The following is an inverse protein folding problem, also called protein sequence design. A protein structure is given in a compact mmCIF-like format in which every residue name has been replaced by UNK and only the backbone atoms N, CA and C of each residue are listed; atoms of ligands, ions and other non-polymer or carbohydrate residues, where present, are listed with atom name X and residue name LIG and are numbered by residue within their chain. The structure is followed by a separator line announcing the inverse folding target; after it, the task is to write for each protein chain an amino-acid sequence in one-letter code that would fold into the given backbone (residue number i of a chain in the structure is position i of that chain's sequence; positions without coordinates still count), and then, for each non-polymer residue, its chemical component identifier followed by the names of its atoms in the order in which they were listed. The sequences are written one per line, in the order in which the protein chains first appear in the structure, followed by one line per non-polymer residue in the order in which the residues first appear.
data_IF_227025967874
#
_entry.id   IF_227025967874
#
_cell.length_a   1.000
_cell.length_b   1.000
_cell.length_c   1.000
_cell.angle_alpha   90.00
_cell.angle_beta   90.00
_cell.angle_gamma   90.00
#
_symmetry.space_group_name_H-M   'P 1'
#
loop_
_entity.id
_entity.type
_entity.pdbx_description
1 polymer ?
#
# COMPACT_ATOMS: atom_id res chain seq x y z
N UNK A 1 -22.95 -18.13 18.28
CA UNK A 1 -21.38 -17.39 18.03
C UNK A 1 -22.35 -15.73 17.93
N UNK A 2 -21.17 -15.11 17.79
CA UNK A 2 -21.66 -13.65 17.13
C UNK A 2 -21.69 -13.41 15.25
N UNK A 3 -22.49 -13.14 14.89
CA UNK A 3 -23.07 -12.88 13.51
C UNK A 3 -21.94 -11.55 13.15
N UNK A 4 -22.29 -11.46 12.39
CA UNK A 4 -22.04 -10.60 10.74
C UNK A 4 -22.47 -9.07 11.12
N UNK A 5 -21.86 -8.07 11.92
CA UNK A 5 -22.12 -6.35 12.69
C UNK A 5 -22.88 -6.88 14.12
N UNK A 6 -22.66 -7.89 14.63
CA UNK A 6 -22.59 -8.14 16.05
C UNK A 6 -21.20 -7.84 16.72
N UNK A 7 -21.85 -7.92 18.08
CA UNK A 7 -20.44 -7.49 19.29
C UNK A 7 -21.08 -8.89 20.61
N UNK A 8 -20.06 -9.39 20.57
CA UNK A 8 -20.14 -10.68 22.19
C UNK A 8 -20.98 -9.68 23.25
N UNK A 9 -21.43 -10.70 24.03
CA UNK A 9 -22.21 -9.81 25.26
C UNK A 9 -21.32 -9.05 26.99
N UNK A 10 -20.09 -9.25 26.45
CA UNK A 10 -18.98 -8.60 27.15
C UNK A 10 -18.35 -7.55 26.57
N UNK A 11 -18.40 -7.13 25.20
CA UNK A 11 -18.71 -6.03 24.29
C UNK A 11 -16.96 -6.04 24.06
N UNK A 12 -16.23 -7.14 23.86
CA UNK A 12 -14.98 -7.19 23.79
C UNK A 12 -14.68 -7.17 22.40
N UNK A 13 -15.51 -8.24 21.68
CA UNK A 13 -15.32 -8.59 20.25
C UNK A 13 -16.69 -7.99 19.21
N UNK A 14 -16.09 -7.18 18.33
CA UNK A 14 -17.29 -7.09 17.09
C UNK A 14 -16.72 -7.68 15.97
N UNK A 15 -17.62 -8.39 14.75
CA UNK A 15 -16.88 -9.13 13.96
C UNK A 15 -18.17 -8.55 12.57
N UNK A 16 -17.43 -7.98 11.30
CA UNK A 16 -17.79 -6.79 10.46
C UNK A 16 -16.94 -7.94 8.82
N UNK A 17 -17.98 -7.92 8.33
CA UNK A 17 -17.56 -8.38 7.16
C UNK A 17 -17.58 -7.03 5.95
N UNK A 18 -16.18 -6.90 5.38
CA UNK A 18 -15.94 -5.83 4.66
C UNK A 18 -15.53 -6.28 3.40
N UNK A 19 -15.59 -5.14 2.25
CA UNK A 19 -15.31 -5.50 1.11
C UNK A 19 -13.74 -5.89 0.75
N UNK A 20 -13.50 -5.81 -0.59
CA UNK A 20 -12.16 -6.07 -0.42
C UNK A 20 -11.30 -5.20 -0.21
N UNK A 21 -9.85 -5.45 0.69
CA UNK A 21 -9.30 -4.44 1.03
C UNK A 21 -7.74 -4.78 0.47
N UNK A 22 -7.75 -4.60 -0.66
CA UNK A 22 -6.46 -5.37 -1.49
C UNK A 22 -5.37 -6.16 -1.35
N UNK A 23 -6.19 -7.16 -0.04
CA UNK A 23 -5.19 -7.86 0.28
C UNK A 23 -5.37 -9.74 -0.22
N UNK A 24 -6.06 -9.76 -1.75
CA UNK A 24 -6.18 -10.75 -1.99
C UNK A 24 -5.15 -11.64 -2.47
N UNK A 25 -3.79 -10.75 -2.56
CA UNK A 25 -1.86 -11.89 -2.47
C UNK A 25 -2.52 -12.99 -1.30
N UNK A 26 -3.01 -12.84 -0.06
CA UNK A 26 -2.68 -14.07 0.59
C UNK A 26 -4.63 -14.38 1.22
N UNK A 27 -5.31 -13.93 0.44
CA UNK A 27 -7.00 -14.46 1.07
C UNK A 27 -6.88 -16.08 1.05
N UNK A 28 -7.53 -16.29 2.14
CA UNK A 28 -8.24 -15.40 3.03
C UNK A 28 -7.67 -14.86 4.24
N UNK A 29 -8.18 -13.59 4.27
CA UNK A 29 -7.42 -12.49 5.42
C UNK A 29 -8.51 -12.14 6.10
N UNK A 30 -8.21 -11.80 7.50
CA UNK A 30 -8.97 -11.32 8.73
C UNK A 30 -8.21 -10.07 8.94
N UNK A 31 -8.60 -9.27 9.56
CA UNK A 31 -8.27 -8.15 9.94
C UNK A 31 -8.78 -7.35 11.48
N UNK A 32 -7.86 -7.48 12.17
CA UNK A 32 -7.96 -7.58 13.59
C UNK A 32 -6.98 -5.73 13.77
N UNK A 33 -8.20 -4.57 14.67
CA UNK A 33 -7.42 -3.53 14.94
C UNK A 33 -6.59 -3.02 13.84
N UNK A 34 -6.89 -2.85 12.75
CA UNK A 34 -5.95 -2.28 11.45
C UNK A 34 -5.17 -2.94 10.91
N UNK A 35 -4.89 -4.56 11.43
CA UNK A 35 -3.46 -5.16 11.09
C UNK A 35 -4.26 -6.25 10.37
N UNK A 36 -3.20 -6.52 9.27
CA UNK A 36 -3.57 -7.77 8.53
C UNK A 36 -3.05 -9.55 8.96
N UNK A 37 -4.19 -10.84 9.39
CA UNK A 37 -3.84 -11.60 9.20
C UNK A 37 -4.66 -12.40 8.02
N UNK A 38 -3.38 -13.02 7.50
CA UNK A 38 -3.14 -13.31 5.82
C UNK A 38 -3.44 -15.42 5.80
N UNK A 39 -3.58 -15.90 5.05
CA UNK A 39 -4.07 -16.97 4.83
C UNK A 39 -4.99 -18.12 5.95
N UNK A 40 -6.00 -17.26 6.72
CA UNK A 40 -6.75 -17.79 7.59
C UNK A 40 -7.68 -18.96 7.41
N UNK A 41 -7.85 -20.08 8.05
CA UNK A 41 -8.85 -20.70 8.58
C UNK A 41 -9.59 -20.43 9.71
N UNK A 42 -10.52 -21.28 9.68
CA UNK A 42 -11.65 -20.73 10.80
C UNK A 42 -11.29 -21.24 11.87
N UNK A 43 -10.19 -22.56 12.15
CA UNK A 43 -9.59 -22.58 13.52
C UNK A 43 -7.98 -21.29 13.78
N UNK A 44 -7.73 -20.68 12.91
CA UNK A 44 -6.82 -19.53 12.95
C UNK A 44 -7.51 -18.44 13.66
N UNK A 45 -8.24 -18.18 12.80
CA UNK A 45 -9.17 -17.05 13.23
C UNK A 45 -10.43 -17.05 14.80
N UNK A 46 -9.99 -18.19 14.99
CA UNK A 46 -10.39 -18.55 16.43
C UNK A 46 -9.15 -18.25 17.38
N UNK A 47 -8.37 -18.52 17.11
CA UNK A 47 -7.14 -18.31 18.08
C UNK A 47 -7.08 -17.25 17.84
N UNK A 48 -6.75 -16.77 17.01
CA UNK A 48 -6.71 -15.03 17.10
C UNK A 48 -7.62 -14.63 18.16
N UNK A 49 -8.91 -14.58 17.86
CA UNK A 49 -9.72 -14.36 18.72
C UNK A 49 -9.45 -14.04 20.20
N UNK A 50 -9.30 -15.78 20.31
CA UNK A 50 -8.97 -15.77 21.71
C UNK A 50 -7.33 -15.70 22.40
N UNK A 51 -6.57 -15.63 21.75
CA UNK A 51 -5.21 -14.79 22.05
C UNK A 51 -5.53 -13.27 22.50
N UNK A 52 -6.51 -12.18 21.90
CA UNK A 52 -6.84 -11.31 22.30
C UNK A 52 -7.83 -11.02 23.34
N UNK A 53 -8.87 -12.14 23.52
CA UNK A 53 -9.23 -11.96 24.94
C UNK A 53 -8.61 -12.79 26.15
N UNK A 54 -7.15 -13.31 25.90
CA UNK A 54 -6.61 -13.89 26.53
C UNK A 54 -5.12 -12.95 27.21
N UNK A 55 -5.27 -11.49 26.29
CA UNK A 55 -4.69 -10.31 26.72
C UNK A 55 -2.87 -10.78 26.40
N UNK A 56 -2.79 -11.64 24.79
CA UNK A 56 -1.27 -12.47 24.54
C UNK A 56 -2.31 -12.73 23.30
N UNK A 57 -2.05 -11.62 22.61
CA UNK A 57 -2.97 -11.41 20.85
C UNK A 57 -1.51 -11.76 19.76
N UNK A 58 -1.89 -12.64 18.86
CA UNK A 58 -0.70 -13.17 17.99
C UNK A 58 -0.28 -11.79 16.86
N UNK A 59 0.99 -11.73 17.06
CA UNK A 59 1.40 -10.90 16.50
C UNK A 59 0.83 -10.51 14.63
N UNK A 60 0.64 -9.46 13.96
CA UNK A 60 0.03 -9.65 12.08
C UNK A 60 1.10 -10.39 11.70
N UNK A 61 0.54 -10.47 10.47
CA UNK A 61 1.28 -11.03 9.77
C UNK A 61 1.91 -10.10 8.19
N UNK A 62 1.22 -8.42 8.30
CA UNK A 62 1.45 -7.83 7.95
C UNK A 62 1.61 -6.73 8.70
N UNK A 63 2.76 -5.63 9.02
CA UNK A 63 2.76 -4.29 9.87
C UNK A 63 3.62 -4.95 11.12
N UNK A 64 3.15 -4.28 12.14
CA UNK A 64 3.97 -4.09 13.65
C UNK A 64 4.08 -5.38 14.05
N UNK A 65 5.41 -5.94 14.66
CA UNK A 65 5.70 -6.87 15.75
C UNK A 65 4.44 -7.61 16.78
N UNK A 66 3.98 -6.66 17.04
CA UNK A 66 2.55 -6.82 18.35
C UNK A 66 1.42 -6.19 17.50
N UNK A 67 0.07 -6.91 17.66
CA UNK A 67 -1.60 -6.56 17.27
C UNK A 67 -1.34 -4.90 18.19
N UNK A 68 -1.61 -3.86 18.09
CA UNK A 68 -2.11 -2.59 18.66
C UNK A 68 -3.33 -2.49 19.42
N UNK A 69 -3.12 -2.18 19.86
CA UNK A 69 -4.92 -1.58 21.16
C UNK A 69 -5.45 -0.66 20.16
N UNK A 70 -6.61 -0.95 20.12
CA UNK A 70 -7.53 0.11 19.53
C UNK A 70 -6.89 1.81 19.95
N UNK A 71 -6.13 1.99 21.29
CA UNK A 71 -5.73 3.14 21.77
C UNK A 71 -4.69 3.49 21.34
N UNK A 72 -3.84 3.05 20.75
CA UNK A 72 -2.66 2.89 20.36
C UNK A 72 -2.86 3.61 18.74
N UNK A 73 -3.98 2.71 18.03
CA UNK A 73 -4.15 3.08 16.62
C UNK A 73 -5.06 4.22 16.62
N UNK A 74 -6.11 4.62 17.40
CA UNK A 74 -6.47 5.88 17.84
C UNK A 74 -5.20 6.96 17.69
N UNK A 75 -4.35 7.02 18.41
CA UNK A 75 -3.40 7.44 18.40
C UNK A 75 -2.69 8.18 17.14
N UNK A 76 -2.58 6.77 16.45
CA UNK A 76 -1.63 7.18 14.99
C UNK A 76 -2.15 7.60 14.47
N UNK A 77 -3.82 7.59 13.91
CA UNK A 77 -4.94 7.89 13.72
C UNK A 77 -5.29 9.66 13.44
N UNK A 78 -4.48 9.80 14.85
CA UNK A 78 -4.31 11.38 15.42
C UNK A 78 -3.44 11.85 14.59
N UNK A 79 -2.48 10.94 14.11
CA UNK A 79 -1.11 11.80 13.26
C UNK A 79 0.43 11.65 14.43
N UNK A 80 0.02 10.80 15.77
CA UNK A 80 0.81 10.35 16.21
C UNK A 80 1.63 9.28 16.42
N UNK A 81 3.28 9.75 15.96
CA UNK A 81 3.97 8.60 15.41
C UNK A 81 4.16 7.38 16.32
N UNK A 82 3.82 6.25 15.80
CA UNK A 82 4.09 5.53 17.21
C UNK A 82 5.79 4.42 16.58
N UNK A 83 6.76 5.03 15.41
CA UNK A 83 7.80 4.21 15.31
C UNK A 83 7.31 2.97 14.81
N UNK A 84 6.35 2.44 14.59
CA UNK A 84 6.29 1.03 13.96
C UNK A 84 6.08 1.10 12.44
N UNK A 85 6.13 1.70 11.89
CA UNK A 85 6.03 2.06 10.08
C UNK A 85 7.22 1.22 9.60
N UNK A 86 8.60 1.07 10.05
CA UNK A 86 9.55 -0.27 9.41
C UNK A 86 9.23 -1.07 10.00
N UNK A 87 8.29 -1.98 10.81
CA UNK A 87 8.35 -3.30 11.13
C UNK A 87 7.59 -3.92 10.14
N UNK A 88 7.79 -5.08 9.84
CA UNK A 88 6.69 -6.23 9.47
C UNK A 88 7.22 -6.25 7.93
N UNK A 89 7.10 -6.81 6.98
CA UNK A 89 7.55 -7.33 5.51
C UNK A 89 6.72 -6.70 4.99
N UNK A 90 7.69 -5.84 3.90
CA UNK A 90 7.56 -4.69 2.79
C UNK A 90 6.83 -5.51 1.79
N UNK A 91 7.56 -6.31 1.21
CA UNK A 91 6.89 -6.99 0.04
C UNK A 91 7.14 -8.69 0.13
N UNK A 92 5.64 -9.32 0.38
CA UNK A 92 5.76 -10.45 0.58
C UNK A 92 5.99 -11.65 -0.48
N UNK A 93 6.29 -13.06 -0.78
CA UNK A 93 6.42 -13.75 -1.73
C UNK A 93 5.63 -13.73 -2.80
N UNK A 94 4.24 -13.99 -2.78
CA UNK A 94 3.55 -13.29 -3.96
C UNK A 94 3.59 -11.87 -4.78
N UNK A 95 4.28 -10.98 -3.76
CA UNK A 95 4.09 -9.25 -4.42
C UNK A 95 5.51 -9.57 -5.15
N UNK A 96 6.38 -10.28 -4.99
CA UNK A 96 7.43 -10.72 -5.42
C UNK A 96 7.94 -11.66 -6.68
N UNK A 97 6.71 -12.19 -6.82
CA UNK A 97 6.79 -13.44 -7.84
C UNK A 97 6.68 -12.76 -9.28
N UNK A 98 6.13 -11.84 -9.52
CA UNK A 98 5.94 -11.06 -11.05
C UNK A 98 7.99 -10.61 -11.33
N UNK A 99 8.02 -10.04 -10.35
CA UNK A 99 9.82 -9.71 -9.98
C UNK A 99 10.59 -10.70 -10.59
N UNK A 100 10.60 -11.73 -9.77
CA UNK A 100 11.36 -12.92 -9.82
C UNK A 100 10.77 -13.76 -11.56
N UNK A 101 9.93 -13.40 -11.71
CA UNK A 101 9.83 -14.10 -12.89
C UNK A 101 10.57 -13.07 -14.12
N UNK A 102 10.52 -12.38 -14.08
CA UNK A 102 11.11 -11.42 -15.02
C UNK A 102 12.89 -11.59 -15.01
N UNK A 103 13.54 -11.66 -13.97
CA UNK A 103 14.59 -11.96 -13.82
C UNK A 103 15.13 -13.07 -13.79
N UNK A 104 14.06 -14.12 -14.12
CA UNK A 104 14.28 -15.30 -14.91
C UNK A 104 14.60 -15.28 -15.99
N UNK A 105 14.78 -14.20 -16.57
CA UNK A 105 14.70 -13.86 -18.34
C UNK A 105 13.31 -13.98 -18.93
N UNK A 106 12.48 -13.54 -18.68
CA UNK A 106 10.91 -13.51 -19.18
C UNK A 106 11.13 -12.09 -19.71
N UNK A 107 10.96 -11.50 -21.04
CA UNK A 107 11.07 -10.41 -21.90
C UNK A 107 10.02 -9.98 -21.93
N UNK A 108 8.92 -10.70 -21.21
CA UNK A 108 7.47 -10.06 -21.79
C UNK A 108 7.40 -8.84 -20.46
N UNK A 109 7.91 -9.31 -19.28
CA UNK A 109 7.82 -8.33 -17.72
C UNK A 109 9.05 -6.97 -17.64
N UNK A 110 8.37 -6.12 -17.48
CA UNK A 110 9.92 -5.24 -17.39
C UNK A 110 9.76 -4.63 -15.78
N UNK A 111 9.81 -4.62 -14.65
CA UNK A 111 9.87 -3.85 -13.90
C UNK A 111 10.55 -2.56 -13.61
N UNK A 112 9.70 -1.76 -13.97
CA UNK A 112 9.82 -0.42 -13.84
C UNK A 112 9.38 0.30 -12.30
N UNK A 113 8.44 0.38 -11.69
CA UNK A 113 8.26 0.85 -10.36
C UNK A 113 8.79 -0.79 -9.19
N UNK A 114 8.77 -1.76 -9.70
CA UNK A 114 8.86 -3.24 -8.50
C UNK A 114 10.55 -3.52 -8.83
N UNK A 115 11.48 -2.65 -9.59
CA UNK A 115 12.66 -3.54 -9.41
C UNK A 115 13.32 -3.57 -8.53
N UNK A 116 13.21 -2.78 -7.45
CA UNK A 116 13.95 -2.70 -5.84
C UNK A 116 13.15 -3.38 -4.58
N UNK A 117 11.86 -4.55 -4.98
CA UNK A 117 10.45 -4.78 -4.19
C UNK A 117 12.09 -5.73 -3.41
N UNK A 118 12.74 -6.45 -4.21
CA UNK A 118 13.88 -7.83 -3.42
C UNK A 118 14.64 -7.27 -2.56
N UNK A 119 14.61 -6.00 -2.06
CA UNK A 119 15.78 -5.25 -1.31
C UNK A 119 14.56 -5.12 -0.42
N UNK A 120 15.60 -5.59 1.18
CA UNK A 120 14.95 -5.53 2.30
C UNK A 120 14.39 -3.98 2.93
N UNK A 121 15.41 -3.27 2.33
CA UNK A 121 15.49 -1.81 2.82
C UNK A 121 14.67 -0.62 1.83
N UNK A 122 13.63 -1.31 0.63
CA UNK A 122 13.72 -0.40 -0.40
C UNK A 122 12.37 0.56 0.26
N UNK A 123 12.00 0.21 1.22
CA UNK A 123 11.10 1.27 1.89
C UNK A 123 11.61 2.44 2.22
N UNK A 124 13.40 2.72 2.65
CA UNK A 124 14.07 3.11 3.49
C UNK A 124 14.07 4.48 2.62
N UNK A 125 14.76 5.36 2.33
CA UNK A 125 15.25 6.86 2.26
C UNK A 125 16.93 6.54 1.44
N UNK A 126 17.61 5.54 2.12
CA UNK A 126 18.97 5.43 1.48
C UNK A 126 18.86 4.46 0.74
N UNK A 127 17.67 3.55 0.74
CA UNK A 127 17.15 2.55 -0.13
C UNK A 127 16.83 3.04 -1.17
N UNK A 128 16.03 3.70 -1.42
CA UNK A 128 15.42 4.37 -2.81
C UNK A 128 16.70 5.33 -3.49
N UNK A 129 17.26 5.97 -2.59
CA UNK A 129 18.74 6.96 -3.07
C UNK A 129 19.68 5.96 -3.99
N UNK A 130 19.73 5.03 -2.57
CA UNK A 130 21.02 4.27 -3.92
C UNK A 130 20.11 3.51 -4.96
N UNK A 131 19.05 3.50 -5.58
CA UNK A 131 18.47 2.59 -6.42
C UNK A 131 18.66 3.84 -7.83
N UNK A 132 19.02 5.22 -7.49
CA UNK A 132 18.82 6.29 -8.32
C UNK A 132 17.31 6.97 -8.27
N UNK A 133 16.73 6.77 -6.85
CA UNK A 133 15.54 7.62 -6.55
C UNK A 133 15.92 9.23 -6.08
N UNK A 134 14.90 9.90 -6.53
CA UNK A 134 15.30 11.44 -6.41
C UNK A 134 15.56 12.25 -7.68
N UNK A 135 16.17 11.79 -8.22
CA UNK A 135 17.22 12.41 -9.62
C UNK A 135 16.37 12.88 -10.30
N UNK A 136 15.20 12.02 -10.97
CA UNK A 136 13.87 12.53 -11.44
C UNK A 136 13.20 14.00 -11.06
N UNK A 137 13.02 14.17 -9.58
CA UNK A 137 12.51 15.48 -9.50
C UNK A 137 13.59 15.99 -9.03
N UNK A 138 14.78 16.07 -9.23
CA UNK A 138 16.34 17.59 -9.28
C UNK A 138 16.26 17.62 -10.75
N UNK A 139 15.80 16.52 -11.75
CA UNK A 139 15.42 17.31 -13.18
C UNK A 139 14.05 17.99 -13.12
N UNK A 140 13.15 17.76 -12.91
CA UNK A 140 11.70 18.30 -12.94
C UNK A 140 11.49 19.65 -12.43
N UNK A 141 12.41 20.26 -11.52
CA UNK A 141 12.65 20.77 -10.55
C UNK A 141 13.20 22.07 -11.06
N UNK A 142 14.57 21.80 -12.38
CA UNK A 142 14.59 22.54 -13.00
C UNK A 142 14.12 22.79 -14.68
N UNK A 143 12.48 22.41 -14.86
CA UNK A 143 12.28 22.28 -15.75
C UNK A 143 10.93 23.29 -15.75
N UNK A 144 10.15 23.94 -17.01
CA UNK A 144 8.99 24.79 -16.72
C UNK A 144 8.30 23.71 -16.31
N UNK A 145 6.96 24.47 -15.96
CA UNK A 145 5.95 23.37 -15.98
C UNK A 145 4.82 23.16 -17.04
N UNK A 146 5.55 23.35 -18.48
CA UNK A 146 4.92 22.92 -19.51
C UNK A 146 6.49 21.68 -20.46
N UNK A 147 7.40 22.03 -20.14
CA UNK A 147 8.53 21.49 -20.29
C UNK A 147 7.70 19.66 -19.58
N UNK A 148 7.53 19.93 -18.22
CA UNK A 148 7.27 18.52 -17.74
C UNK A 148 6.00 18.07 -17.84
N UNK A 149 5.04 18.76 -18.46
CA UNK A 149 3.78 18.56 -19.09
C UNK A 149 4.16 17.79 -20.79
N UNK A 150 5.09 18.48 -21.24
CA UNK A 150 5.50 17.58 -22.30
C UNK A 150 5.89 16.55 -22.26
N UNK A 151 6.94 16.35 -21.36
CA UNK A 151 7.76 15.58 -21.22
C UNK A 151 6.88 14.20 -20.77
N UNK A 152 5.88 14.38 -20.32
CA UNK A 152 4.36 13.09 -19.91
C UNK A 152 4.16 13.11 -21.05
N UNK A 153 3.67 14.40 -21.35
CA UNK A 153 2.83 13.73 -23.42
C UNK A 153 3.88 12.71 -23.61
N UNK A 154 4.80 13.13 -24.11
CA UNK A 154 5.82 12.58 -25.10
C UNK A 154 6.10 10.61 -24.80
N UNK A 155 6.03 10.83 -23.27
CA UNK A 155 6.03 9.30 -22.84
C UNK A 155 4.95 8.16 -23.13
N UNK A 156 3.50 8.99 -23.29
CA UNK A 156 2.45 8.21 -23.66
C UNK A 156 1.75 7.65 -22.49
N UNK A 157 2.19 8.01 -21.15
CA UNK A 157 2.01 7.60 -20.13
C UNK A 157 0.34 8.02 -20.11
N UNK A 158 -0.76 6.67 -19.45
CA UNK A 158 -2.33 6.40 -19.22
C UNK A 158 -2.43 6.74 -17.96
N UNK A 159 -3.03 6.85 -17.28
CA UNK A 159 -4.48 6.78 -16.01
C UNK A 159 -4.03 5.47 -15.98
N UNK A 160 -3.13 4.65 -14.68
CA UNK A 160 -3.45 3.03 -14.03
C UNK A 160 -4.35 2.82 -13.34
N UNK A 161 -5.34 3.61 -13.08
CA UNK A 161 -6.91 3.19 -11.78
C UNK A 161 -8.05 2.87 -12.97
N UNK A 162 -7.60 2.28 -14.02
CA UNK A 162 -9.18 1.87 -15.36
C UNK A 162 -9.16 2.66 -16.50
N UNK A 163 -9.62 3.77 -16.07
CA UNK A 163 -10.25 4.46 -17.58
C UNK A 163 -9.00 4.78 -18.50
N UNK A 164 -7.46 4.69 -18.27
CA UNK A 164 -6.15 4.32 -18.91
C UNK A 164 -6.37 6.28 -19.61
N UNK A 165 -7.28 7.40 -19.69
CA UNK A 165 -7.14 8.54 -19.89
C UNK A 165 -5.51 9.07 -20.07
N UNK A 166 -4.96 9.79 -21.24
CA UNK A 166 -3.92 9.96 -21.31
C UNK A 166 -3.24 11.31 -19.80
N UNK A 167 -2.15 11.01 -19.38
CA UNK A 167 -1.92 11.78 -18.20
C UNK A 167 -1.35 12.81 -18.60
N UNK A 168 -0.51 12.92 -19.61
CA UNK A 168 0.21 14.60 -19.67
C UNK A 168 -1.07 15.36 -20.88
N UNK A 169 -1.90 14.96 -21.10
CA UNK A 169 -3.58 15.83 -21.68
C UNK A 169 -3.89 16.12 -20.56
N UNK A 170 -3.93 15.54 -19.26
CA UNK A 170 -4.91 15.52 -18.24
C UNK A 170 -4.44 16.74 -17.47
N UNK A 171 -2.77 16.56 -17.23
CA UNK A 171 -2.50 17.64 -16.52
C UNK A 171 -2.07 19.72 -17.51
N UNK A 172 -2.56 19.43 -18.69
CA UNK A 172 -2.26 20.22 -19.58
C UNK A 172 -4.05 21.20 -19.21
N UNK A 173 -4.43 20.61 -18.91
CA UNK A 173 -6.47 21.01 -18.95
C UNK A 173 -6.02 22.11 -17.28
N UNK A 174 -5.27 21.91 -16.58
CA UNK A 174 -4.34 22.72 -15.21
C UNK A 174 -4.45 24.42 -16.08
N UNK A 175 -4.80 25.32 -15.90
CA UNK A 175 -4.11 26.26 -16.81
C UNK A 175 -2.78 26.89 -15.67
N UNK A 176 -1.64 27.36 -16.24
CA UNK A 176 -0.32 27.69 -16.01
C UNK A 176 -0.02 29.18 -15.48
N UNK A 177 0.07 29.50 -14.57
CA UNK A 177 0.45 31.04 -14.09
C UNK A 177 -0.94 31.75 -13.83
N UNK A 178 -2.43 31.06 -13.28
CA UNK A 178 -3.32 31.85 -13.00
C UNK A 178 -3.85 32.20 -11.29
N UNK A 179 -2.23 31.84 -11.27
CA UNK A 179 -2.56 32.38 -9.66
C UNK A 179 -3.40 31.60 -8.59
N UNK A 180 -3.95 30.71 -8.97
CA UNK A 180 -4.80 29.93 -7.73
C UNK A 180 -3.98 28.74 -7.48
N UNK A 181 -4.70 28.59 -6.03
CA UNK A 181 -3.67 27.12 -5.89
C UNK A 181 -4.95 25.98 -6.13
N UNK A 182 -3.50 24.88 -6.74
CA UNK A 182 -3.75 23.49 -7.65
C UNK A 182 -3.48 23.01 -6.43
N UNK A 183 -4.41 21.18 -6.41
CA UNK A 183 -4.47 20.43 -5.43
C UNK A 183 -3.72 19.05 -6.61
N UNK A 184 -3.07 18.38 -6.28
CA UNK A 184 -2.64 17.26 -6.14
C UNK A 184 -3.25 16.16 -5.68
N UNK A 185 -4.53 15.58 -6.20
CA UNK A 185 -4.68 14.16 -5.34
C UNK A 185 -4.27 12.75 -5.87
N UNK A 186 -3.27 11.82 -4.96
CA UNK A 186 -2.99 10.52 -5.24
C UNK A 186 -4.49 9.55 -4.64
N UNK A 187 -4.95 9.14 -5.72
CA UNK A 187 -6.13 8.50 -5.13
C UNK A 187 -5.11 6.92 -5.45
N UNK A 188 -5.50 6.43 -3.71
CA UNK A 188 -4.77 5.38 -3.47
C UNK A 188 -6.16 4.20 -2.21
N UNK A 189 -7.19 4.34 -3.03
CA UNK A 189 -8.53 3.91 -2.98
C UNK A 189 -8.27 2.76 -4.02
N UNK A 190 -7.72 1.53 -3.21
CA UNK A 190 -7.85 0.39 -4.63
C UNK A 190 -8.91 -0.96 -4.01
N UNK A 191 -10.49 -0.10 -4.08
CA UNK A 191 -11.54 -0.56 -3.85
C UNK A 191 -12.30 -1.69 -4.88
N UNK A 192 -11.19 -2.41 -5.96
CA UNK A 192 -11.63 -3.17 -6.92
C UNK A 192 -11.05 -4.10 -6.38
N UNK A 193 -12.09 -5.26 -6.37
CA UNK A 193 -12.16 -6.56 -5.63
C UNK A 193 -10.97 -7.64 -6.49
N UNK A 194 -10.10 -8.02 -6.06
CA UNK A 194 -8.52 -8.19 -6.82
C UNK A 194 -7.80 -7.49 -7.09
N UNK A 195 -7.32 -6.53 -6.63
CA UNK A 195 -6.40 -5.65 -7.07
C UNK A 195 -5.89 -5.24 -5.70
N UNK A 196 -4.82 -5.50 -5.98
CA UNK A 196 -3.61 -5.58 -4.85
C UNK A 196 -2.12 -5.33 -5.51
N UNK A 197 -1.93 -3.68 -6.00
CA UNK A 197 -0.91 -3.89 -7.11
C UNK A 197 -0.29 -1.91 -6.05
N UNK A 198 -1.25 -1.28 -5.48
CA UNK A 198 -1.14 0.06 -5.18
C UNK A 198 -0.67 -0.41 -3.73
N UNK A 199 -1.54 -1.25 -1.96
CA UNK A 199 -0.98 -1.41 -1.00
C UNK A 199 0.44 -2.03 -0.88
N UNK A 200 1.16 -2.98 -2.29
CA UNK A 200 2.30 -3.41 -2.13
C UNK A 200 3.54 -2.22 -2.74
N UNK A 201 3.03 -1.43 -3.31
CA UNK A 201 3.79 -0.35 -3.89
C UNK A 201 3.84 0.26 -2.69
N UNK A 202 2.76 0.78 -2.12
CA UNK A 202 3.23 2.16 -0.94
C UNK A 202 4.07 1.15 0.09
N UNK A 203 4.11 -0.04 0.67
CA UNK A 203 4.83 -0.71 1.38
C UNK A 203 6.14 -1.12 1.15
N UNK A 204 6.36 -1.55 -0.26
CA UNK A 204 7.67 -1.47 -0.28
C UNK A 204 8.37 -0.73 -0.96
N UNK A 205 7.90 0.59 -1.69
CA UNK A 205 8.36 1.61 -2.29
C UNK A 205 7.89 2.96 -2.33
N UNK A 206 7.37 3.06 -1.18
CA UNK A 206 6.87 4.76 -0.43
C UNK A 206 7.11 6.20 -1.23
N UNK A 207 8.65 6.21 -1.73
CA UNK A 207 9.76 7.34 -1.85
C UNK A 207 9.11 7.41 -3.79
N UNK A 208 8.58 6.34 -4.41
CA UNK A 208 8.49 6.22 -5.73
C UNK A 208 8.04 7.38 -6.29
#
# INVERSE_FOLDING_TARGET
GVENDGVTEDGKVSIEHIECNAACDYAPVVMANWEFYDNQSVESAKDLVDSMRQGNPIAPTRGPDKLPTWKENSALLAGINDGLANQGVSAGEPTLLGLKIAQSGNKKLTPELTKSYDQKDSFTLDGYRRNGGYKAIEKALNMSPDEVIQTVKDSGLRGRGGAGFPTGMKWGFIPQGDNKEHYFVVNADESEPGTCKDTPLMLANPHV
#
